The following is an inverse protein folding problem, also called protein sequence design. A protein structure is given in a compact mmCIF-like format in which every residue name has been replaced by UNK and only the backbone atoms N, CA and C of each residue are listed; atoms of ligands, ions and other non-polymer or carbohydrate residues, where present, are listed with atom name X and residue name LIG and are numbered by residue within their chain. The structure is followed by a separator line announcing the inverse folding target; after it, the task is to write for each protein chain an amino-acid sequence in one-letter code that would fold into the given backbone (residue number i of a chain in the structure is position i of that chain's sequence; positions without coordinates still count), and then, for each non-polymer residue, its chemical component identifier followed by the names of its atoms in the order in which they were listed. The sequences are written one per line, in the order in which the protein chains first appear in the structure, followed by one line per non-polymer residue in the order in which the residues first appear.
data_IF_388005801537
#
_entry.id   IF_388005801537
#
_cell.length_a   1.000
_cell.length_b   1.000
_cell.length_c   1.000
_cell.angle_alpha   90.00
_cell.angle_beta   90.00
_cell.angle_gamma   90.00
#
_symmetry.space_group_name_H-M   'P 1'
#
loop_
_entity.id
_entity.type
_entity.pdbx_description
1 polymer ?
#
# COMPACT_ATOMS: atom_id res chain seq x y z
N UNK A 1 -36.18 -20.21 -2.66
CA UNK A 1 -35.43 -18.83 -2.08
C UNK A 1 -34.20 -18.51 -3.12
N UNK A 2 -33.76 -17.86 -4.00
CA UNK A 2 -32.91 -17.59 -4.91
C UNK A 2 -31.62 -16.97 -3.88
N UNK A 3 -30.54 -17.91 -4.64
CA UNK A 3 -29.17 -17.41 -3.86
C UNK A 3 -28.49 -16.03 -4.90
N UNK A 4 -28.58 -14.73 -4.11
CA UNK A 4 -27.65 -13.69 -4.82
C UNK A 4 -26.24 -13.92 -4.78
N UNK A 5 -25.60 -14.09 -6.19
CA UNK A 5 -24.54 -14.08 -5.93
C UNK A 5 -23.89 -12.77 -5.90
N UNK A 6 -23.01 -12.38 -4.80
CA UNK A 6 -22.02 -10.93 -5.21
C UNK A 6 -21.52 -10.81 -6.13
N UNK A 7 -21.41 -10.26 -7.09
CA UNK A 7 -20.59 -9.49 -8.33
C UNK A 7 -19.67 -8.52 -8.31
N UNK A 8 -20.07 -7.87 -7.13
CA UNK A 8 -19.48 -6.45 -6.88
C UNK A 8 -18.03 -5.99 -6.38
N UNK A 9 -17.08 -6.67 -5.79
CA UNK A 9 -16.57 -7.53 -5.46
C UNK A 9 -15.28 -7.31 -6.12
N UNK A 10 -15.19 -7.88 -7.19
CA UNK A 10 -13.96 -8.37 -8.38
C UNK A 10 -13.66 -7.30 -9.14
N UNK A 11 -14.20 -6.22 -9.66
CA UNK A 11 -13.76 -5.00 -10.56
C UNK A 11 -12.84 -4.27 -9.65
N UNK A 12 -12.58 -3.89 -8.40
CA UNK A 12 -12.05 -2.89 -7.80
C UNK A 12 -10.54 -3.20 -7.31
N UNK A 13 -10.19 -4.55 -7.31
CA UNK A 13 -8.86 -5.00 -7.14
C UNK A 13 -7.71 -4.81 -8.41
N UNK A 14 -8.60 -5.14 -9.00
CA UNK A 14 -7.52 -5.11 -10.52
C UNK A 14 -7.70 -3.59 -10.73
N UNK A 15 -8.63 -2.88 -10.86
CA UNK A 15 -8.17 -1.43 -10.83
C UNK A 15 -7.18 -0.48 -10.21
N UNK A 16 -6.55 -1.32 -8.83
CA UNK A 16 -6.03 -0.11 -8.25
C UNK A 16 -4.41 -0.27 -8.76
N UNK A 17 -4.09 -2.36 -9.10
CA UNK A 17 -3.08 -2.16 -9.71
C UNK A 17 -2.76 -1.60 -11.33
N UNK A 18 -3.74 -1.28 -11.73
CA UNK A 18 -3.91 -1.00 -13.34
C UNK A 18 -3.83 0.77 -13.25
N UNK A 19 -4.66 1.81 -12.19
CA UNK A 19 -4.38 2.60 -11.96
C UNK A 19 -2.96 3.26 -11.92
N UNK A 20 -2.12 2.46 -11.24
CA UNK A 20 -0.90 3.34 -10.73
C UNK A 20 0.31 2.92 -12.39
N UNK A 21 -0.11 2.19 -13.34
CA UNK A 21 0.24 2.43 -14.67
C UNK A 21 -0.04 3.35 -16.08
N UNK A 22 -1.14 4.35 -15.65
CA UNK A 22 -1.54 5.29 -16.17
C UNK A 22 -0.97 7.22 -15.90
N UNK A 23 -0.25 7.06 -14.37
CA UNK A 23 0.64 8.68 -14.00
C UNK A 23 1.35 8.25 -14.14
N UNK A 24 2.79 7.92 -15.16
CA UNK A 24 3.95 8.53 -14.68
C UNK A 24 4.81 7.61 -15.98
N UNK A 25 4.05 8.39 -17.35
CA UNK A 25 5.08 8.12 -18.31
C UNK A 25 5.93 9.63 -19.04
N UNK A 26 6.80 10.18 -18.04
CA UNK A 26 8.27 10.47 -18.40
C UNK A 26 9.15 9.52 -18.90
N UNK A 27 9.27 9.58 -20.61
CA UNK A 27 10.51 8.53 -20.85
C UNK A 27 12.07 8.00 -20.33
N UNK A 28 11.79 7.35 -19.07
CA UNK A 28 13.10 6.53 -19.14
C UNK A 28 13.23 4.81 -19.23
N UNK A 29 14.00 4.31 -20.76
CA UNK A 29 13.37 2.57 -20.53
C UNK A 29 14.18 2.72 -19.36
N UNK A 30 13.23 1.97 -18.56
CA UNK A 30 13.62 0.78 -17.19
C UNK A 30 13.53 0.26 -18.20
N UNK A 31 14.33 -1.15 -18.41
CA UNK A 31 14.21 -2.04 -18.77
C UNK A 31 13.61 -3.21 -17.87
N UNK A 32 12.37 -3.26 -18.07
CA UNK A 32 11.84 -3.94 -16.93
C UNK A 32 12.58 -5.24 -16.67
N UNK A 33 13.62 -5.46 -15.61
CA UNK A 33 13.73 -6.85 -15.46
C UNK A 33 13.15 -7.93 -14.93
N UNK A 34 13.05 -8.87 -16.02
CA UNK A 34 11.94 -9.94 -16.22
C UNK A 34 12.39 -10.87 -15.14
N UNK A 35 11.55 -11.17 -14.19
CA UNK A 35 11.76 -12.18 -12.67
C UNK A 35 12.07 -13.90 -13.69
N UNK A 36 12.41 -14.25 -13.33
CA UNK A 36 13.35 -15.57 -13.40
C UNK A 36 12.60 -16.48 -12.69
N UNK A 37 12.49 -17.97 -12.87
CA UNK A 37 11.55 -18.80 -12.07
C UNK A 37 12.84 -19.48 -10.79
N UNK A 38 14.27 -18.91 -11.35
CA UNK A 38 14.90 -18.89 -10.29
C UNK A 38 14.82 -17.87 -9.28
N UNK A 39 14.42 -16.33 -9.51
CA UNK A 39 14.31 -15.46 -8.46
C UNK A 39 13.36 -15.97 -7.90
N UNK A 40 12.33 -16.38 -8.37
CA UNK A 40 10.86 -16.85 -7.33
C UNK A 40 11.46 -17.93 -6.13
N UNK A 41 12.29 -18.96 -7.03
CA UNK A 41 12.59 -19.96 -5.94
C UNK A 41 13.25 -19.63 -4.86
N UNK A 42 14.41 -18.59 -5.24
CA UNK A 42 15.43 -18.10 -4.21
C UNK A 42 14.79 -17.08 -3.02
N UNK A 43 13.41 -15.99 -3.24
CA UNK A 43 12.67 -15.49 -2.65
C UNK A 43 11.99 -16.65 -1.85
N UNK A 44 11.22 -17.70 -2.30
CA UNK A 44 10.73 -18.23 -1.23
C UNK A 44 11.59 -19.46 -0.62
N UNK A 45 13.00 -19.22 -0.96
CA UNK A 45 13.64 -20.45 0.08
C UNK A 45 14.31 -19.35 1.21
N UNK A 46 14.41 -17.93 0.87
CA UNK A 46 14.79 -16.77 2.05
C UNK A 46 13.90 -16.89 2.81
N UNK A 47 12.60 -16.86 2.72
CA UNK A 47 11.14 -16.26 3.55
C UNK A 47 10.90 -17.80 4.56
N UNK A 48 11.33 -19.09 3.47
CA UNK A 48 11.52 -20.25 4.23
C UNK A 48 12.17 -20.17 5.14
N UNK A 49 13.28 -20.18 4.98
CA UNK A 49 14.64 -20.51 6.18
C UNK A 49 13.86 -19.05 7.27
N UNK A 50 14.13 -17.93 7.03
CA UNK A 50 13.22 -16.53 7.68
C UNK A 50 12.01 -17.21 8.97
N UNK A 51 11.12 -17.70 8.22
CA UNK A 51 10.08 -18.16 8.77
C UNK A 51 10.49 -19.14 10.14
N UNK A 52 11.38 -20.38 9.46
CA UNK A 52 11.90 -21.33 10.40
C UNK A 52 13.34 -21.15 11.05
N UNK A 53 13.35 -20.16 10.94
CA UNK A 53 14.62 -19.47 12.13
C UNK A 53 15.85 -20.00 11.66
N UNK A 54 16.28 -20.70 10.53
CA UNK A 54 17.48 -21.06 10.10
C UNK A 54 17.88 -20.67 8.58
N UNK A 55 19.15 -21.11 8.73
CA UNK A 55 19.55 -21.07 7.05
C UNK A 55 19.07 -21.56 6.17
N UNK A 56 19.62 -21.24 4.37
CA UNK A 56 18.74 -21.67 3.51
C UNK A 56 20.29 -22.10 2.51
N UNK A 57 20.10 -23.14 1.93
CA UNK A 57 20.93 -24.04 0.45
C UNK A 57 19.75 -23.46 -0.17
N UNK A 58 21.06 -22.63 -1.75
CA UNK A 58 20.34 -22.58 -3.05
C UNK A 58 21.09 -23.70 -3.78
N UNK A 59 20.67 -24.21 -4.51
CA UNK A 59 21.28 -25.26 -5.70
C UNK A 59 22.61 -24.75 -6.39
N UNK A 60 23.52 -25.35 -6.78
CA UNK A 60 24.96 -24.89 -7.63
C UNK A 60 24.43 -24.85 -8.85
N UNK A 61 23.65 -25.45 -9.71
CA UNK A 61 22.86 -25.66 -10.84
C UNK A 61 22.03 -25.85 -10.72
N UNK A 62 21.01 -24.70 -11.39
CA UNK A 62 19.77 -24.50 -10.88
C UNK A 62 18.80 -25.35 -12.33
N UNK A 63 19.87 -25.63 -13.45
CA UNK A 63 18.96 -26.57 -14.55
C UNK A 63 18.90 -27.49 -14.16
N UNK A 64 19.79 -28.32 -13.45
CA UNK A 64 19.80 -29.68 -12.90
C UNK A 64 18.82 -30.38 -12.07
N UNK A 65 19.00 -29.13 -11.08
CA UNK A 65 17.43 -28.82 -9.80
C UNK A 65 16.35 -28.59 -10.25
N UNK A 66 16.07 -28.04 -11.15
CA UNK A 66 15.23 -28.02 -11.67
C UNK A 66 14.21 -29.12 -12.59
N UNK A 67 15.28 -30.16 -13.19
CA UNK A 67 15.33 -31.21 -14.05
C UNK A 67 14.55 -32.38 -13.11
N UNK A 68 14.77 -32.04 -11.87
CA UNK A 68 15.07 -33.12 -10.73
C UNK A 68 13.97 -32.56 -10.01
N UNK A 69 12.82 -31.58 -10.08
CA UNK A 69 12.06 -31.20 -9.59
C UNK A 69 10.86 -31.91 -10.08
N UNK A 70 9.80 -32.46 -9.12
CA UNK A 70 8.13 -33.26 -8.76
C UNK A 70 7.66 -31.76 -10.19
N UNK A 71 6.95 -32.41 -11.33
CA UNK A 71 6.45 -31.91 -12.55
C UNK A 71 5.27 -31.00 -11.81
N UNK A 72 4.71 -31.12 -11.13
CA UNK A 72 4.16 -30.19 -10.36
C UNK A 72 4.05 -29.01 -9.69
N UNK A 73 5.61 -29.13 -8.61
CA UNK A 73 6.50 -27.81 -8.52
C UNK A 73 6.68 -26.93 -9.06
N UNK A 74 7.30 -28.00 -9.99
CA UNK A 74 8.19 -27.07 -11.66
C UNK A 74 6.47 -26.33 -12.27
N UNK A 75 5.59 -26.71 -12.47
CA UNK A 75 4.22 -26.15 -12.92
C UNK A 75 3.91 -24.96 -12.21
N UNK A 76 3.59 -25.26 -10.89
CA UNK A 76 3.28 -23.94 -10.01
C UNK A 76 4.41 -22.66 -9.99
N UNK A 77 5.61 -23.23 -9.91
CA UNK A 77 6.83 -22.07 -9.98
C UNK A 77 6.75 -21.43 -11.10
N UNK A 78 6.69 -21.95 -12.74
CA UNK A 78 6.32 -21.06 -14.07
C UNK A 78 5.43 -20.68 -13.40
N UNK A 79 4.36 -20.84 -13.36
CA UNK A 79 2.63 -20.41 -13.30
C UNK A 79 2.96 -18.91 -12.00
N UNK A 80 3.87 -18.99 -11.11
CA UNK A 80 3.69 -17.89 -10.22
C UNK A 80 4.87 -16.80 -11.15
N UNK A 81 6.16 -17.19 -11.62
CA UNK A 81 6.77 -16.42 -12.04
C UNK A 81 6.21 -15.64 -13.25
N UNK A 82 5.36 -16.36 -14.28
CA UNK A 82 4.27 -15.61 -15.59
C UNK A 82 3.50 -14.32 -14.39
N UNK A 83 2.81 -15.17 -13.18
CA UNK A 83 1.74 -14.39 -12.45
C UNK A 83 3.07 -13.10 -12.21
N UNK A 84 4.05 -13.26 -11.18
CA UNK A 84 5.05 -12.06 -11.38
C UNK A 84 5.57 -10.84 -12.51
N UNK A 85 5.67 -11.60 -13.65
CA UNK A 85 6.29 -10.74 -14.68
C UNK A 85 4.97 -10.20 -15.33
N UNK A 86 3.76 -10.04 -15.06
CA UNK A 86 2.54 -9.86 -15.68
C UNK A 86 1.13 -9.19 -14.59
N UNK A 87 0.80 -10.02 -13.93
CA UNK A 87 0.00 -9.24 -13.18
C UNK A 87 0.49 -9.06 -11.49
N UNK A 88 1.39 -9.12 -11.25
CA UNK A 88 2.33 -8.65 -10.03
C UNK A 88 3.68 -7.74 -10.32
N UNK A 89 3.83 -7.30 -11.85
CA UNK A 89 4.91 -6.56 -11.68
C UNK A 89 6.01 -5.76 -11.26
N UNK A 90 4.66 -5.11 -9.64
CA UNK A 90 5.31 -4.45 -8.73
C UNK A 90 5.40 -4.64 -7.21
N UNK A 91 5.54 -6.14 -7.29
CA UNK A 91 5.22 -7.18 -5.93
C UNK A 91 6.66 -6.92 -5.67
N UNK A 92 7.30 -6.82 -4.38
CA UNK A 92 8.24 -7.32 -3.73
C UNK A 92 8.28 -8.53 -3.16
N UNK A 93 9.02 -9.65 -4.24
CA UNK A 93 8.71 -11.05 -4.11
C UNK A 93 9.14 -11.43 -2.47
N UNK A 94 9.93 -10.97 -2.14
CA UNK A 94 10.66 -11.61 -0.87
C UNK A 94 9.55 -11.09 0.41
N UNK A 95 8.74 -9.59 0.02
CA UNK A 95 7.61 -9.64 1.45
C UNK A 95 7.01 -10.69 0.85
N UNK A 96 6.35 -11.02 -0.47
CA UNK A 96 5.18 -11.17 -0.61
C UNK A 96 5.37 -12.98 -0.27
N UNK A 97 6.33 -13.58 -0.20
CA UNK A 97 6.86 -14.96 0.64
C UNK A 97 6.67 -15.05 1.73
N UNK A 98 7.18 -13.81 2.17
CA UNK A 98 6.89 -13.57 3.86
C UNK A 98 5.46 -13.61 4.13
N UNK A 99 4.62 -13.04 3.37
CA UNK A 99 3.29 -13.06 4.06
C UNK A 99 2.60 -14.21 3.71
N UNK A 100 3.14 -15.36 3.18
CA UNK A 100 2.62 -16.85 2.84
C UNK A 100 3.09 -17.44 4.08
N UNK A 101 4.35 -17.49 4.21
CA UNK A 101 4.70 -18.33 5.21
C UNK A 101 4.50 -17.89 6.91
N UNK A 102 3.64 -16.63 6.73
CA UNK A 102 2.91 -15.87 7.87
C UNK A 102 1.78 -16.58 8.40
N UNK A 103 0.61 -16.63 6.85
CA UNK A 103 -0.50 -17.17 6.79
C UNK A 103 -0.40 -19.32 7.28
N UNK A 104 0.82 -19.18 6.59
CA UNK A 104 0.88 -21.03 6.75
C UNK A 104 2.23 -21.51 7.21
N UNK A 105 2.61 -22.00 8.14
CA UNK A 105 3.50 -22.43 8.25
C UNK A 105 3.91 -23.89 7.02
N UNK A 106 2.65 -24.50 6.79
CA UNK A 106 3.20 -25.15 5.31
C UNK A 106 2.87 -24.61 4.10
N UNK A 107 3.16 -23.19 3.93
CA UNK A 107 3.22 -22.36 2.47
C UNK A 107 4.17 -23.29 1.47
N UNK A 108 3.66 -23.48 0.07
CA UNK A 108 4.28 -24.10 -0.70
C UNK A 108 3.84 -23.27 -1.96
N UNK A 109 4.90 -23.99 -3.21
CA UNK A 109 4.58 -23.02 -4.59
C UNK A 109 3.06 -23.42 -5.06
N UNK A 110 1.86 -23.98 -4.42
CA UNK A 110 0.70 -24.68 -4.82
C UNK A 110 -0.16 -22.86 -4.56
N UNK A 111 0.20 -22.02 -3.45
CA UNK A 111 0.09 -21.54 -2.45
C UNK A 111 0.24 -20.13 -3.28
N UNK A 112 1.48 -19.82 -3.98
CA UNK A 112 1.42 -18.73 -4.40
C UNK A 112 0.33 -17.77 -4.82
N UNK A 113 -0.53 -17.99 -6.19
CA UNK A 113 -1.59 -17.71 -6.69
C UNK A 113 -3.05 -17.71 -5.46
N UNK A 114 -2.61 -18.33 -4.24
CA UNK A 114 -3.30 -17.69 -3.13
C UNK A 114 -3.84 -16.17 -2.90
N UNK A 115 -5.14 -15.94 -3.40
CA UNK A 115 -5.64 -14.53 -2.73
C UNK A 115 -5.20 -13.80 -1.59
N UNK A 116 -5.55 -14.80 -0.61
CA UNK A 116 -5.29 -14.49 0.82
C UNK A 116 -3.53 -13.75 0.77
N UNK A 117 -2.51 -14.45 0.37
CA UNK A 117 -1.35 -13.62 0.19
C UNK A 117 -1.44 -12.65 -0.04
N UNK A 118 -1.83 -11.83 -1.39
CA UNK A 118 -1.64 -11.13 -1.84
C UNK A 118 -2.71 -10.36 -1.06
N UNK A 119 -3.87 -10.30 -0.49
CA UNK A 119 -4.16 -9.29 0.71
C UNK A 119 -3.86 -8.99 1.69
N UNK A 120 -3.11 -10.27 2.18
CA UNK A 120 -1.98 -9.64 3.42
C UNK A 120 -0.99 -8.82 2.71
N UNK A 121 -0.51 -9.15 1.67
CA UNK A 121 0.93 -8.64 1.20
C UNK A 121 0.18 -6.88 1.17
N UNK A 122 -0.47 -6.86 0.56
CA UNK A 122 -1.27 -5.27 0.32
C UNK A 122 -1.92 -4.35 1.67
N UNK A 123 -2.10 -5.23 2.38
CA UNK A 123 -2.16 -4.76 3.54
C UNK A 123 -1.31 -4.37 4.27
N UNK A 124 0.15 -4.67 4.03
CA UNK A 124 1.16 -4.90 4.91
C UNK A 124 1.64 -3.89 4.02
N UNK A 125 1.97 -4.21 3.04
CA UNK A 125 2.50 -2.88 2.23
C UNK A 125 1.89 -1.61 1.84
N UNK A 126 0.72 -1.23 2.50
CA UNK A 126 -0.01 -0.15 2.88
C UNK A 126 0.08 0.68 4.36
N UNK A 127 0.39 -0.68 5.22
CA UNK A 127 1.02 -0.22 6.35
C UNK A 127 2.35 0.25 6.55
N UNK A 128 3.31 -0.30 5.57
CA UNK A 128 4.82 -0.26 5.36
C UNK A 128 4.73 1.61 5.10
N UNK A 129 4.05 1.20 3.69
CA UNK A 129 3.86 2.90 3.03
C UNK A 129 3.62 3.91 4.27
N UNK A 130 2.10 3.42 5.06
CA UNK A 130 2.29 4.82 5.88
C UNK A 130 2.97 4.86 6.91
N UNK A 131 3.93 3.80 7.55
CA UNK A 131 5.22 3.60 8.31
C UNK A 131 6.36 4.52 7.95
N UNK A 132 6.49 5.02 6.60
CA UNK A 132 7.53 5.51 6.06
C UNK A 132 7.39 7.22 7.04
N UNK A 133 8.18 7.46 7.85
CA UNK A 133 8.59 8.80 8.72
C UNK A 133 8.31 9.68 7.97
N UNK A 134 7.25 10.83 8.41
CA UNK A 134 6.58 11.40 6.84
C UNK A 134 7.91 12.78 6.93
N UNK A 135 8.74 12.38 5.66
CA UNK A 135 9.27 13.67 5.32
C UNK A 135 8.64 14.97 4.85
N UNK A 136 9.37 16.17 4.80
CA UNK A 136 9.07 17.32 4.46
C UNK A 136 9.05 17.20 3.31
N UNK A 137 8.96 16.62 2.06
CA UNK A 137 8.65 16.26 0.85
C UNK A 137 6.97 15.54 0.86
N UNK A 138 6.96 14.94 1.77
CA UNK A 138 5.45 13.63 1.76
C UNK A 138 4.79 14.97 2.40
N UNK A 139 4.95 15.50 2.95
CA UNK A 139 4.02 16.51 3.67
C UNK A 139 3.83 17.87 2.34
N UNK A 140 4.72 18.40 1.46
CA UNK A 140 4.29 19.40 1.24
C UNK A 140 3.81 18.69 -0.46
N UNK A 141 3.94 17.15 -0.74
CA UNK A 141 2.65 16.54 -1.85
C UNK A 141 1.61 16.37 -1.24
N UNK A 142 1.47 16.15 -0.09
CA UNK A 142 -0.20 16.42 0.68
C UNK A 142 -0.44 17.88 0.54
N UNK A 143 0.19 18.80 -0.02
CA UNK A 143 -0.05 19.70 0.38
C UNK A 143 -0.54 20.31 -1.21
N UNK A 144 0.62 19.83 -1.76
CA UNK A 144 0.57 20.18 -3.51
C UNK A 144 -1.21 19.50 -3.98
N UNK A 145 -1.61 18.10 -3.69
CA UNK A 145 -2.76 17.08 -3.53
C UNK A 145 -4.13 18.10 -3.17
N UNK A 146 -3.47 18.71 -2.07
CA UNK A 146 -5.01 19.14 -1.44
C UNK A 146 -5.20 20.30 -2.17
N UNK A 147 -4.48 21.47 -2.86
CA UNK A 147 -4.54 22.64 -3.39
C UNK A 147 -5.22 22.35 -4.80
N UNK A 148 -4.27 21.04 -5.52
CA UNK A 148 -5.31 20.57 -6.64
C UNK A 148 -6.95 20.23 -6.76
N UNK A 149 -6.67 19.37 -5.53
CA UNK A 149 -7.73 18.83 -5.06
C UNK A 149 -9.29 19.86 -4.69
N UNK A 150 -8.37 21.28 -4.76
CA UNK A 150 -9.33 22.53 -4.09
C UNK A 150 -9.92 23.27 -5.20
N UNK A 151 -9.04 23.17 -6.56
CA UNK A 151 -8.89 23.92 -7.75
C UNK A 151 -10.58 24.47 -8.00
N UNK A 152 -11.05 23.13 -8.29
CA UNK A 152 -12.77 23.34 -9.06
C UNK A 152 -13.52 22.62 -8.03
N UNK A 153 -13.44 22.75 -6.42
CA UNK A 153 -14.70 22.49 -5.69
C UNK A 153 -15.01 23.98 -4.98
N UNK A 154 -16.22 24.39 -4.23
CA UNK A 154 -16.57 25.55 -3.48
C UNK A 154 -16.10 25.83 -2.30
N UNK A 155 -15.26 27.36 -2.24
CA UNK A 155 -14.83 27.39 -0.87
C UNK A 155 -15.85 28.05 0.03
N UNK A 156 -15.99 27.96 1.48
CA UNK A 156 -16.67 28.16 1.49
C UNK A 156 -15.84 29.55 2.10
N UNK A 157 -16.55 30.67 2.32
CA UNK A 157 -16.13 31.49 3.56
C UNK A 157 -15.94 31.74 5.17
N UNK A 158 -14.89 32.39 5.41
CA UNK A 158 -14.49 32.08 7.09
C UNK A 158 -13.60 30.72 7.36
N UNK A 159 -13.27 29.83 6.43
CA UNK A 159 -12.23 28.35 6.57
C UNK A 159 -11.05 28.69 5.30
N UNK A 160 -10.26 28.39 6.37
CA UNK A 160 -9.00 28.13 5.61
C UNK A 160 -9.42 26.79 4.47
N UNK A 161 -8.41 26.39 3.48
CA UNK A 161 -8.60 25.78 2.65
C UNK A 161 -8.69 24.15 2.95
N UNK A 162 -7.46 24.56 4.27
CA UNK A 162 -7.62 22.86 4.85
C UNK A 162 -8.79 22.83 5.63
N UNK A 163 -9.37 23.55 6.28
CA UNK A 163 -10.24 23.30 6.85
C UNK A 163 -11.80 22.84 6.17
N UNK A 164 -11.86 23.93 4.99
CA UNK A 164 -13.04 23.49 3.82
C UNK A 164 -12.50 21.94 3.47
N UNK A 165 -10.92 21.16 2.92
CA UNK A 165 -10.78 19.87 2.38
C UNK A 165 -11.43 18.97 3.77
N UNK A 166 -10.88 19.45 4.90
CA UNK A 166 -11.54 18.28 6.21
C UNK A 166 -12.84 17.90 5.97
N UNK A 167 -13.72 19.13 5.50
CA UNK A 167 -14.93 18.89 5.42
C UNK A 167 -16.29 18.51 4.23
N UNK A 168 -15.25 18.06 3.13
CA UNK A 168 -15.54 17.44 2.01
C UNK A 168 -16.19 15.73 2.36
N UNK A 169 -17.20 15.45 1.64
CA UNK A 169 -17.72 13.72 1.97
C UNK A 169 -17.98 13.33 0.84
N UNK A 170 -17.27 12.04 0.53
CA UNK A 170 -17.81 10.96 -0.35
C UNK A 170 -19.07 10.23 0.29
N UNK A 171 -20.28 10.65 -0.35
CA UNK A 171 -21.28 9.92 0.54
C UNK A 171 -21.25 9.93 2.23
N UNK A 172 -21.26 8.46 2.79
CA UNK A 172 -21.23 8.72 4.70
C UNK A 172 -19.81 8.99 4.96
N UNK A 173 -18.87 8.68 4.37
CA UNK A 173 -17.34 9.00 4.74
C UNK A 173 -16.75 10.07 4.75
N UNK A 174 -16.08 10.97 5.34
CA UNK A 174 -15.38 12.10 4.97
C UNK A 174 -14.48 11.88 3.84
N UNK A 175 -14.06 12.80 2.85
CA UNK A 175 -13.37 11.89 1.92
C UNK A 175 -11.53 12.47 2.36
N UNK A 176 -11.06 13.21 3.29
CA UNK A 176 -9.90 13.47 3.42
C UNK A 176 -9.18 11.90 4.53
N UNK A 177 -10.15 10.53 4.63
CA UNK A 177 -10.01 9.34 5.19
C UNK A 177 -9.82 8.80 4.05
N UNK A 178 -11.02 8.68 2.90
CA UNK A 178 -10.52 7.86 2.04
C UNK A 178 -9.11 8.35 1.19
N UNK A 179 -9.07 9.79 0.95
CA UNK A 179 -7.75 10.18 0.62
C UNK A 179 -6.57 9.87 1.23
N UNK A 180 -6.52 9.89 2.77
CA UNK A 180 -5.44 9.15 3.51
C UNK A 180 -5.56 7.78 3.23
N UNK A 181 -6.21 6.81 2.74
CA UNK A 181 -6.35 5.59 2.75
C UNK A 181 -5.88 5.50 1.34
N UNK A 182 -5.61 6.06 0.70
CA UNK A 182 -5.51 5.16 -1.07
C UNK A 182 -3.91 6.34 -1.09
N UNK A 183 -3.45 7.11 0.11
CA UNK A 183 -1.93 7.30 0.43
C UNK A 183 -1.77 8.67 -0.68
N UNK A 184 -2.89 9.39 -0.82
CA UNK A 184 -2.39 10.90 -1.20
C UNK A 184 -2.49 11.69 -0.49
N UNK A 185 -2.17 11.53 0.92
CA UNK A 185 -2.07 12.28 2.31
C UNK A 185 -1.52 11.63 2.84
N UNK A 186 0.20 12.20 3.85
CA UNK A 186 1.11 11.53 4.19
C UNK A 186 0.06 11.71 5.60
N UNK A 187 0.57 10.84 7.21
CA UNK A 187 0.54 10.74 8.56
C UNK A 187 -0.03 12.26 8.96
N UNK A 188 1.23 12.59 8.63
CA UNK A 188 1.65 14.08 10.23
C UNK A 188 0.32 15.25 9.33
N UNK A 189 0.03 15.19 7.98
CA UNK A 189 -0.88 16.24 7.25
C UNK A 189 -2.05 15.92 8.31
N UNK A 190 -2.63 14.55 8.26
CA UNK A 190 -3.85 14.09 8.84
C UNK A 190 -3.85 14.45 10.59
N UNK A 191 -2.64 14.24 10.86
CA UNK A 191 -2.08 14.43 12.69
C UNK A 191 -2.64 16.02 12.59
N UNK A 192 -1.65 16.71 11.73
CA UNK A 192 -2.14 17.89 12.10
C UNK A 192 -3.54 18.81 12.41
N UNK A 193 -4.78 18.08 10.99
CA UNK A 193 -5.69 17.97 11.01
C UNK A 193 -6.89 17.51 12.35
N UNK A 194 -6.12 16.54 12.81
CA UNK A 194 -6.79 15.81 13.86
C UNK A 194 -6.67 17.05 15.32
N UNK A 195 -5.29 16.69 15.23
CA UNK A 195 -5.03 17.76 16.45
C UNK A 195 -5.35 19.23 16.63
N UNK A 196 -5.79 20.16 16.14
CA UNK A 196 -5.99 21.53 15.36
C UNK A 196 -7.48 21.60 14.87
N UNK A 197 -8.41 20.39 15.23
CA UNK A 197 -9.78 19.74 15.35
C UNK A 197 -10.63 19.96 14.25
N UNK A 198 -9.66 20.69 12.66
CA UNK A 198 -10.35 20.36 11.79
C UNK A 198 -11.18 19.08 11.10
N UNK A 199 -10.28 17.87 11.50
CA UNK A 199 -11.25 16.97 11.67
C UNK A 199 -11.26 16.43 12.81
N UNK A 200 -12.34 16.24 13.15
CA UNK A 200 -12.74 15.32 14.25
C UNK A 200 -13.44 13.61 13.83
N UNK A 201 -13.59 12.63 14.36
CA UNK A 201 -13.19 11.30 13.69
C UNK A 201 -14.65 10.91 14.56
N UNK A 202 -15.24 10.42 13.75
CA UNK A 202 -16.55 9.42 14.69
C UNK A 202 -15.89 8.33 14.86
N UNK A 203 -16.38 6.97 16.02
CA UNK A 203 -15.88 5.79 15.81
C UNK A 203 -15.73 5.03 14.86
N UNK A 204 -16.98 4.77 14.27
CA UNK A 204 -16.73 4.43 12.34
C UNK A 204 -15.67 4.62 11.89
N UNK A 205 -15.22 6.05 11.79
CA UNK A 205 -13.98 6.71 10.77
C UNK A 205 -12.58 6.35 11.51
N UNK A 206 -12.60 6.30 12.83
CA UNK A 206 -11.58 5.61 13.45
C UNK A 206 -11.18 4.35 13.29
N UNK A 207 -12.38 3.47 13.13
CA UNK A 207 -12.43 1.78 12.88
C UNK A 207 -11.16 2.12 10.86
N UNK A 208 -12.16 2.85 10.16
CA UNK A 208 -11.38 3.20 9.12
C UNK A 208 -10.05 3.52 9.21
N UNK A 209 -9.26 4.48 9.66
CA UNK A 209 -7.87 4.61 9.74
C UNK A 209 -7.25 4.09 11.33
N UNK A 210 -7.05 2.81 11.27
CA UNK A 210 -6.47 2.01 12.75
C UNK A 210 -4.66 2.55 13.24
N UNK A 211 -4.05 2.43 11.91
CA UNK A 211 -2.92 2.97 12.23
C UNK A 211 -2.84 4.43 13.03
N UNK A 212 -3.80 5.20 12.63
CA UNK A 212 -3.71 6.79 13.18
C UNK A 212 -4.61 6.50 14.65
N UNK A 213 -5.56 5.71 15.22
CA UNK A 213 -6.42 5.25 16.17
C UNK A 213 -5.31 4.52 17.13
N UNK A 214 -4.73 3.73 16.62
CA UNK A 214 -4.12 2.96 17.78
C UNK A 214 -2.74 3.79 17.94
N UNK A 215 -2.13 4.31 16.81
CA UNK A 215 -0.59 5.45 17.53
C UNK A 215 -0.97 7.08 17.97
N UNK A 216 -2.06 6.99 18.18
CA UNK A 216 -2.41 8.72 17.73
C UNK A 216 -1.59 9.52 18.87
N UNK A 217 -1.02 8.71 20.09
CA UNK A 217 -0.50 9.48 21.01
C UNK A 217 1.56 10.00 20.64
N UNK A 218 1.87 8.12 20.31
CA UNK A 218 2.99 8.87 19.44
C UNK A 218 2.76 9.59 18.21
N UNK A 219 2.24 9.29 17.12
CA UNK A 219 2.02 10.10 16.35
C UNK A 219 1.69 11.69 16.50
N UNK A 220 1.05 12.11 17.42
CA UNK A 220 1.16 13.64 18.13
C UNK A 220 2.10 14.19 18.93
N UNK A 221 3.31 13.35 19.29
CA UNK A 221 4.31 13.88 19.78
C UNK A 221 5.25 14.34 18.39
N UNK A 222 5.26 13.26 17.35
CA UNK A 222 5.76 13.20 16.08
C UNK A 222 5.42 14.34 15.22
N UNK A 223 4.70 14.53 15.40
CA UNK A 223 3.73 16.09 14.98
C UNK A 223 4.75 16.95 15.36
N UNK A 224 5.36 17.13 16.37
CA UNK A 224 5.55 18.39 17.44
C UNK A 224 6.98 18.82 16.64
N UNK A 225 8.14 17.96 16.05
CA UNK A 225 8.66 18.40 15.00
C UNK A 225 8.92 18.38 13.87
N UNK A 226 7.79 18.16 12.85
CA UNK A 226 7.39 18.89 11.61
C UNK A 226 6.02 19.80 12.00
N UNK A 227 5.94 20.41 12.81
CA UNK A 227 4.67 21.31 13.18
C UNK A 227 4.75 22.34 12.45
N UNK A 228 6.17 23.53 12.74
CA UNK A 228 6.13 24.77 12.29
C UNK A 228 6.31 24.48 10.69
N UNK A 229 6.89 23.59 9.77
CA UNK A 229 6.72 23.34 8.49
C UNK A 229 5.54 23.10 8.05
N UNK A 230 4.88 22.52 8.57
CA UNK A 230 3.43 21.73 8.35
C UNK A 230 2.53 23.26 8.36
N UNK A 231 2.45 24.16 9.11
CA UNK A 231 1.98 25.86 9.43
C UNK A 231 2.74 26.63 8.26
N UNK A 232 4.00 26.37 7.98
CA UNK A 232 4.28 27.13 6.38
C UNK A 232 3.56 26.89 5.27
N UNK A 233 3.37 25.52 5.30
CA UNK A 233 2.54 24.74 4.06
C UNK A 233 1.22 25.20 4.07
N UNK A 234 0.55 25.42 5.25
CA UNK A 234 -0.73 25.46 5.45
C UNK A 234 -0.84 27.18 5.04
N UNK A 235 -0.37 27.87 5.64
CA UNK A 235 -0.06 29.23 5.05
C UNK A 235 0.17 29.70 3.50
N UNK A 236 1.05 28.69 2.70
CA UNK A 236 0.98 29.21 1.41
C UNK A 236 -0.63 28.30 0.57
N UNK A 237 -1.28 27.32 1.17
CA UNK A 237 -2.05 27.30 0.69
C UNK A 237 -2.77 27.48 0.88
N UNK A 238 -3.07 29.30 1.24
CA UNK A 238 -4.02 30.39 1.81
C UNK A 238 -3.61 31.40 0.23
N UNK A 239 -2.67 31.61 0.04
CA UNK A 239 -1.97 32.44 -0.72
C UNK A 239 -2.61 32.36 -2.46
#
# INVERSE_FOLDING_TARGET
MPKTTCLYKNVTIQKYYQTQTTKENTTKDISVIKISDYDVYCAFRRAQANAAGRGYRLPQDWGSFKEKMAKQNSEWLYKATVYFNTTYSNIDLDGFMSCGFELWKGFTYKHFCDRRVLELYIQKDKIKKRKLESTHVEITNSFKFIEEYLTNKPHRSGYSQLQNFCKFREGEVRNIISIYNRGKIDTMTIMYCLVHRYLIMTDDERTLMPYISQRYRELSENLKSVMEFIKEEELKLNE
#
